data_IF_531422721766
#
_entry.id   IF_531422721766
#
_cell.length_a   1.000
_cell.length_b   1.000
_cell.length_c   1.000
_cell.angle_alpha   90.00
_cell.angle_beta   90.00
_cell.angle_gamma   90.00
#
_symmetry.space_group_name_H-M   'P 1'
#
loop_
_entity.id
_entity.type
_entity.pdbx_description
1 polymer ?
#
# COMPACT_ATOMS: atom_id res chain seq x y z
N UNK A 1 -4.25 -14.28 -2.35
CA UNK A 1 -5.05 -13.57 -3.12
C UNK A 1 -4.12 -12.88 -3.96
N UNK A 2 -3.94 -12.32 -5.58
CA UNK A 2 -3.03 -11.40 -6.12
C UNK A 2 -3.86 -9.85 -4.89
N UNK A 3 -2.93 -9.06 -4.45
CA UNK A 3 -3.45 -7.67 -4.42
C UNK A 3 -2.73 -6.52 -5.71
N UNK A 4 -2.90 -5.46 -5.80
CA UNK A 4 -1.92 -4.76 -6.41
C UNK A 4 -2.81 -3.62 -5.30
N UNK A 5 -1.69 -2.86 -4.35
CA UNK A 5 -1.51 -1.93 -3.74
C UNK A 5 -0.78 -0.37 -4.49
N UNK A 6 -1.40 0.57 -4.15
CA UNK A 6 -1.53 1.80 -5.26
C UNK A 6 -1.18 2.85 -4.09
N UNK A 7 -0.01 3.88 -3.98
CA UNK A 7 0.06 5.21 -3.30
C UNK A 7 0.42 5.80 -4.09
N UNK A 8 -0.18 7.14 -3.71
CA UNK A 8 0.17 9.12 -4.10
C UNK A 8 0.74 9.48 -3.07
N UNK A 9 1.80 9.74 -2.89
CA UNK A 9 2.88 11.14 -2.51
C UNK A 9 2.43 12.29 -2.30
N UNK A 10 3.22 12.92 -1.20
CA UNK A 10 2.69 14.64 -1.40
C UNK A 10 3.19 15.50 -2.74
N UNK A 11 4.70 15.06 -3.10
CA UNK A 11 4.65 14.78 -4.70
C UNK A 11 4.00 14.81 -5.76
N UNK A 12 2.94 13.98 -6.19
CA UNK A 12 2.19 13.76 -6.98
C UNK A 12 2.65 12.21 -7.44
N UNK A 13 4.43 11.81 -6.88
CA UNK A 13 4.72 10.79 -7.40
C UNK A 13 3.58 9.53 -6.82
N UNK A 14 3.65 8.14 -7.83
CA UNK A 14 3.16 6.98 -7.81
C UNK A 14 4.09 5.53 -7.24
N UNK A 15 3.27 4.73 -6.04
CA UNK A 15 3.67 3.57 -6.02
C UNK A 15 2.63 2.80 -6.57
N UNK A 16 3.16 1.47 -7.37
CA UNK A 16 2.44 0.80 -7.61
C UNK A 16 2.80 -0.76 -7.43
N UNK A 17 2.37 -1.44 -6.56
CA UNK A 17 3.17 -2.91 -5.83
C UNK A 17 2.34 -3.99 -5.75
N UNK A 18 3.02 -5.30 -6.18
CA UNK A 18 1.98 -6.86 -6.14
C UNK A 18 1.98 -7.34 -5.18
N UNK A 19 1.33 -8.04 -4.14
CA UNK A 19 1.60 -8.82 -3.01
C UNK A 19 0.60 -10.26 -3.10
N UNK A 20 1.46 -11.77 -3.00
CA UNK A 20 0.27 -12.62 -2.74
C UNK A 20 0.15 -12.81 -1.03
N UNK A 21 -1.23 -12.36 -0.62
CA UNK A 21 -1.37 -12.52 0.40
C UNK A 21 -2.68 -12.79 1.13
N UNK A 22 -3.24 -13.39 2.47
CA UNK A 22 -4.41 -13.77 2.28
C UNK A 22 -5.74 -12.39 2.66
N UNK A 23 -4.83 -11.22 2.44
CA UNK A 23 -6.44 -10.24 2.79
C UNK A 23 -5.53 -8.44 2.20
N UNK A 24 -6.50 -8.19 2.36
CA UNK A 24 -6.03 -6.34 1.77
C UNK A 24 -5.05 -5.65 2.83
N UNK A 25 -5.29 -5.89 4.07
CA UNK A 25 -4.68 -5.60 5.03
C UNK A 25 -3.12 -5.95 5.34
N UNK A 26 -2.78 -7.49 5.27
CA UNK A 26 -1.65 -7.89 5.23
C UNK A 26 -0.86 -7.37 3.56
N UNK A 27 -1.82 -6.66 2.45
CA UNK A 27 -1.03 -6.14 1.39
C UNK A 27 -0.63 -4.87 1.69
N UNK A 28 -1.43 -4.40 2.58
CA UNK A 28 -1.02 -2.83 2.83
C UNK A 28 0.12 -2.96 3.47
N UNK A 29 -0.05 -3.72 4.68
CA UNK A 29 0.92 -3.92 5.94
C UNK A 29 2.31 -4.54 4.82
N UNK A 30 2.37 -5.55 4.00
CA UNK A 30 3.74 -6.05 3.00
C UNK A 30 4.11 -4.53 2.34
N UNK A 31 3.55 -3.60 1.98
CA UNK A 31 3.52 -2.73 0.94
C UNK A 31 4.24 -1.58 2.00
N UNK A 32 3.51 -1.06 3.33
CA UNK A 32 4.49 -0.20 4.10
C UNK A 32 5.75 -0.43 4.74
N UNK A 33 5.97 -2.00 4.81
CA UNK A 33 7.20 -2.55 5.35
C UNK A 33 7.96 -2.91 4.67
N UNK A 34 7.75 -3.01 3.01
CA UNK A 34 8.46 -3.83 2.05
C UNK A 34 9.05 -2.69 1.11
N UNK A 35 7.66 -2.17 0.72
CA UNK A 35 7.76 -1.30 -0.64
C UNK A 35 8.87 -0.58 -1.07
N UNK A 36 9.88 -0.69 -2.20
CA UNK A 36 11.40 -0.33 -2.72
C UNK A 36 10.80 1.33 -2.53
N UNK A 37 9.93 1.78 -2.84
CA UNK A 37 9.21 3.24 -3.11
C UNK A 37 9.34 3.96 -1.68
N UNK A 38 9.11 2.90 -0.55
CA UNK A 38 8.97 3.22 1.25
C UNK A 38 10.55 2.80 1.31
N UNK A 39 11.71 2.49 0.52
CA UNK A 39 13.43 2.13 0.87
C UNK A 39 13.78 3.90 1.68
N UNK A 40 13.63 4.88 1.09
CA UNK A 40 14.22 6.02 1.87
C UNK A 40 13.20 6.50 3.68
N UNK A 41 12.27 5.70 3.85
CA UNK A 41 11.73 6.21 5.05
C UNK A 41 11.90 5.56 5.98
N UNK A 42 12.00 5.83 7.07
CA UNK A 42 12.68 5.15 8.64
C UNK A 42 11.86 3.92 8.79
N UNK A 43 12.46 2.91 8.98
CA UNK A 43 11.80 1.88 9.15
C UNK A 43 11.05 1.57 10.22
N UNK A 44 11.35 2.06 11.46
CA UNK A 44 10.35 2.69 12.81
C UNK A 44 9.39 2.83 12.55
N UNK A 45 9.29 3.92 11.91
CA UNK A 45 8.30 4.34 11.64
C UNK A 45 7.14 4.13 10.58
N UNK A 46 7.57 3.37 9.79
CA UNK A 46 6.76 2.24 8.63
C UNK A 46 6.44 1.43 9.72
N UNK A 47 6.99 0.21 11.08
CA UNK A 47 6.26 -0.27 11.67
C UNK A 47 5.74 -0.05 12.55
N UNK A 48 5.61 1.39 12.76
CA UNK A 48 4.81 1.95 13.53
C UNK A 48 3.20 2.71 12.71
N UNK A 49 3.50 2.87 11.29
CA UNK A 49 2.27 3.21 10.32
C UNK A 49 1.40 1.43 10.00
N UNK A 50 1.76 0.37 10.75
CA UNK A 50 1.18 -0.80 10.37
C UNK A 50 0.62 -1.52 11.85
N UNK A 51 0.37 -0.39 12.84
CA UNK A 51 -0.10 -0.54 13.98
C UNK A 51 -1.70 -0.29 13.89
N UNK A 52 -1.97 -0.83 15.05
CA UNK A 52 -3.69 -1.17 15.60
C UNK A 52 -4.38 0.37 14.78
N UNK A 53 -3.31 1.80 14.96
CA UNK A 53 -4.40 2.41 14.45
C UNK A 53 -3.09 3.52 13.33
N UNK A 54 -2.26 2.52 12.95
CA UNK A 54 -1.67 3.49 11.66
C UNK A 54 -2.14 3.45 10.37
N UNK A 55 -3.51 2.77 9.94
CA UNK A 55 -3.99 3.50 8.86
C UNK A 55 -5.42 2.51 9.02
N UNK A 56 -6.39 3.28 7.75
CA UNK A 56 -7.75 3.06 7.68
C UNK A 56 -7.90 2.14 6.68
N UNK A 57 -9.07 1.40 5.93
CA UNK A 57 -8.75 0.60 4.81
C UNK A 57 -10.28 0.92 4.71
N UNK A 58 -10.84 1.07 4.00
CA UNK A 58 -12.81 0.89 3.30
C UNK A 58 -12.48 0.54 2.17
N UNK A 59 -14.08 -0.38 2.25
CA UNK A 59 -14.30 -0.94 0.94
C UNK A 59 -15.09 -0.35 0.22
N UNK A 60 -14.85 -0.28 -1.17
CA UNK A 60 -16.05 0.72 -1.82
C UNK A 60 -16.90 0.66 -2.51
N UNK A 61 -16.83 -0.79 -3.10
CA UNK A 61 -17.67 -1.78 -3.81
C UNK A 61 -18.70 -2.78 -2.96
N UNK A 62 -18.66 -2.07 -2.10
CA UNK A 62 -20.23 -2.87 -0.93
C UNK A 62 -19.95 -4.38 -0.65
N UNK A 63 -18.62 -4.71 -0.66
CA UNK A 63 -18.57 -6.17 -0.38
C UNK A 63 -18.87 -7.07 -1.36
N UNK A 64 -18.79 -6.70 -2.95
CA UNK A 64 -18.78 -7.55 -3.59
C UNK A 64 -16.97 -8.18 -4.57
N UNK A 65 -16.13 -7.25 -4.72
CA UNK A 65 -15.33 -7.44 -5.12
C UNK A 65 -14.61 -6.28 -5.18
N UNK A 66 -12.89 -6.39 -4.57
CA UNK A 66 -11.91 -6.03 -5.21
C UNK A 66 -11.07 -4.27 -5.46
N UNK A 67 -12.03 -3.34 -4.26
CA UNK A 67 -11.34 -2.45 -4.38
C UNK A 67 -11.71 -1.91 -2.97
N UNK A 68 -10.63 -1.39 -2.56
CA UNK A 68 -10.39 -0.13 -1.16
C UNK A 68 -9.47 0.66 -0.96
N UNK A 69 -10.10 1.87 -0.67
CA UNK A 69 -9.07 3.33 -0.11
C UNK A 69 -8.91 2.49 0.94
N UNK A 70 -7.44 3.17 1.26
CA UNK A 70 -6.55 3.43 2.59
C UNK A 70 -5.78 4.94 2.59
N UNK A 71 -5.97 5.49 3.78
CA UNK A 71 -5.28 6.22 4.37
C UNK A 71 -4.36 5.75 5.33
N UNK A 72 -3.04 6.41 5.79
CA UNK A 72 -2.05 6.73 7.08
C UNK A 72 -3.37 7.55 7.68
N UNK A 73 -3.03 7.14 9.06
CA UNK A 73 -3.37 8.12 10.25
C UNK A 73 -2.23 8.38 10.74
N UNK A 74 -1.57 8.24 10.88
CA UNK A 74 -0.32 8.50 11.32
C UNK A 74 1.49 9.19 9.88
N UNK A 75 1.39 10.16 10.60
CA UNK A 75 2.48 10.79 9.98
C UNK A 75 3.65 10.27 9.47
N UNK A 76 3.79 9.59 8.19
CA UNK A 76 4.94 9.07 7.07
C UNK A 76 5.79 10.04 6.28
N UNK A 77 7.07 10.87 6.38
CA UNK A 77 7.79 11.84 5.81
C UNK A 77 9.01 11.55 5.45
N UNK A 78 9.27 11.79 4.32
CA UNK A 78 10.70 11.72 4.37
C UNK A 78 11.07 12.99 3.45
N UNK A 79 12.05 13.84 3.38
CA UNK A 79 12.91 14.93 2.54
C UNK A 79 11.32 15.72 2.05
N UNK A 80 10.73 15.86 2.84
CA UNK A 80 9.67 16.43 2.85
C UNK A 80 8.42 15.86 1.78
N UNK A 81 8.55 14.67 1.25
CA UNK A 81 7.49 13.65 0.36
C UNK A 81 7.16 13.05 1.92
N UNK A 82 5.61 13.27 1.67
CA UNK A 82 4.67 12.46 3.10
C UNK A 82 4.41 11.33 2.25
N UNK A 83 3.63 10.58 2.61
CA UNK A 83 2.87 9.47 1.95
C UNK A 83 0.80 9.26 2.64
N UNK A 84 0.84 9.75 2.41
CA UNK A 84 -1.07 9.88 2.67
C UNK A 84 -2.08 8.48 2.55
N UNK A 85 -1.87 7.87 1.22
CA UNK A 85 -2.88 6.76 0.95
C UNK A 85 -2.90 6.34 -0.30
N UNK A 86 -3.74 5.38 -0.91
CA UNK A 86 -4.25 5.36 -2.07
C UNK A 86 -5.35 4.32 -2.12
N UNK A 87 -4.77 3.15 -3.08
CA UNK A 87 -6.50 2.10 -3.29
C UNK A 87 -5.31 0.44 -3.00
N UNK A 88 -6.17 -0.04 -2.67
CA UNK A 88 -5.90 -1.78 -2.76
C UNK A 88 -7.26 -2.01 -3.67
N UNK A 89 -6.50 -3.21 -4.97
CA UNK A 89 -7.45 -3.50 -5.66
C UNK A 89 -7.27 -5.48 -5.76
N UNK A 90 -8.36 -5.74 -5.55
CA UNK A 90 -8.26 -7.51 -5.65
C UNK A 90 -8.16 -7.86 -6.88
N UNK A 91 -6.68 -8.09 -7.38
CA UNK A 91 -6.45 -8.77 -8.94
C UNK A 91 -6.74 -10.23 -9.07
N UNK A 92 -7.15 -10.61 -10.16
CA UNK A 92 -6.60 -12.28 -11.05
C UNK A 92 -5.74 -12.63 -10.28
N UNK A 93 -5.64 -13.79 -10.04
CA UNK A 93 -4.96 -14.62 -9.68
C UNK A 93 -3.71 -15.01 -10.83
N UNK A 94 -4.57 -14.82 -12.19
CA UNK A 94 -4.08 -15.31 -13.04
C UNK A 94 -3.52 -13.83 -13.87
N UNK A 95 -4.08 -12.41 -13.32
CA UNK A 95 -4.05 -11.33 -14.02
C UNK A 95 -2.43 -11.36 -14.09
N UNK A 96 -1.97 -10.12 -14.71
CA UNK A 96 -0.56 -9.85 -15.01
C UNK A 96 -0.34 -9.61 -14.06
N UNK A 97 1.55 -10.08 -13.50
CA UNK A 97 2.04 -9.86 -12.70
C UNK A 97 3.24 -9.06 -13.02
N UNK A 98 3.59 -7.85 -12.18
CA UNK A 98 4.75 -6.65 -12.22
C UNK A 98 6.05 -7.63 -12.43
N UNK A 99 6.88 -7.70 -12.63
CA UNK A 99 8.52 -8.22 -12.56
C UNK A 99 8.97 -7.59 -11.49
N UNK A 100 9.85 -7.80 -10.67
CA UNK A 100 9.99 -7.10 -9.39
C UNK A 100 11.36 -6.43 -10.37
N UNK A 101 11.75 -5.33 -10.09
CA UNK A 101 12.93 -4.55 -10.63
C UNK A 101 12.77 -4.24 -12.01
N UNK A 102 11.45 -3.89 -12.68
CA UNK A 102 10.97 -2.81 -13.92
C UNK A 102 11.52 -1.68 -13.11
N UNK A 103 12.19 -0.89 -13.56
CA UNK A 103 12.49 0.57 -13.54
C UNK A 103 11.75 1.14 -14.98
#
# INVERSE_FOLDING_TARGET
>A
MLFTVTATFSDFTTAYEQYEVASPAEALDAFILNAESLGAFDPKLRALAVGAEGHKIVHVAGGRQGLWTWHLTAQLEQDEVALYGGCIVQTDRTGPVRPHGAV
#
